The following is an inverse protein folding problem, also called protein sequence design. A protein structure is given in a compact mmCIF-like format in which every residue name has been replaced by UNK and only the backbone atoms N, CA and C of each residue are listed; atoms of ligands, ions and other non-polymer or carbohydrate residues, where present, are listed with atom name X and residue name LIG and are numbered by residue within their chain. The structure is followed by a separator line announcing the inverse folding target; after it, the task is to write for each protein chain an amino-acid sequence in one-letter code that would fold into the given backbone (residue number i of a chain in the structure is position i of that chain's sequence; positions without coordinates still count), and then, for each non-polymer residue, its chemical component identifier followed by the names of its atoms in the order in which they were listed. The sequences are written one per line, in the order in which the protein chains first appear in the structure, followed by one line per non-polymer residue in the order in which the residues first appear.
data_IF_026502605909
#
_entry.id   IF_026502605909
#
_cell.length_a   1.000
_cell.length_b   1.000
_cell.length_c   1.000
_cell.angle_alpha   90.00
_cell.angle_beta   90.00
_cell.angle_gamma   90.00
#
_symmetry.space_group_name_H-M   'P 1'
#
loop_
_entity.id
_entity.type
_entity.pdbx_description
1 polymer ?
#
# COMPACT_ATOMS: atom_id res chain seq x y z
N UNK A 1 -2.63 -5.45 21.64
CA UNK A 1 -3.89 -6.21 21.89
C UNK A 1 -4.60 -5.47 20.96
N UNK A 2 -5.33 -6.42 20.16
CA UNK A 2 -6.37 -6.32 19.11
C UNK A 2 -7.93 -6.62 19.38
N UNK A 3 -8.74 -6.03 18.97
CA UNK A 3 -10.43 -7.31 19.01
C UNK A 3 -10.47 -8.34 17.83
N UNK A 4 -10.44 -9.10 17.21
CA UNK A 4 -10.85 -10.08 16.55
C UNK A 4 -11.99 -10.71 16.91
N UNK A 5 -12.76 -10.98 15.69
CA UNK A 5 -14.29 -11.42 15.28
C UNK A 5 -13.73 -12.98 14.92
N UNK A 6 -13.93 -13.68 14.59
CA UNK A 6 -13.73 -14.97 14.29
C UNK A 6 -15.39 -15.75 13.71
N UNK A 7 -15.61 -15.41 12.32
CA UNK A 7 -16.98 -16.40 12.05
C UNK A 7 -16.09 -17.73 11.29
N UNK A 8 -16.81 -18.57 12.19
CA UNK A 8 -16.75 -20.46 11.87
C UNK A 8 -17.75 -20.86 11.18
N UNK A 9 -17.51 -21.64 10.06
CA UNK A 9 -18.67 -21.87 8.93
C UNK A 9 -18.87 -23.82 8.73
N UNK A 10 -19.73 -23.95 8.35
CA UNK A 10 -19.92 -25.70 8.24
C UNK A 10 -19.17 -25.45 7.26
N UNK A 11 -17.26 -26.79 7.90
CA UNK A 11 -16.52 -27.44 7.31
C UNK A 11 -15.87 -27.95 7.69
N UNK A 12 -15.15 -29.45 7.54
CA UNK A 12 -14.53 -30.24 8.47
C UNK A 12 -13.24 -29.69 8.97
N UNK A 13 -12.88 -28.53 8.48
CA UNK A 13 -11.57 -27.56 8.74
C UNK A 13 -11.82 -26.88 9.86
N UNK A 14 -13.43 -26.99 10.79
CA UNK A 14 -13.48 -26.25 11.76
C UNK A 14 -12.78 -26.39 12.84
N UNK A 15 -12.43 -27.16 13.17
CA UNK A 15 -11.48 -27.74 14.12
C UNK A 15 -9.97 -27.07 14.20
N UNK A 16 -9.64 -26.47 13.28
CA UNK A 16 -8.06 -25.80 12.73
C UNK A 16 -8.81 -24.04 13.23
N UNK A 17 -10.09 -24.33 13.26
CA UNK A 17 -10.69 -22.33 13.67
C UNK A 17 -10.48 -22.57 15.38
N UNK A 18 -10.38 -23.84 16.02
CA UNK A 18 -10.32 -23.70 17.55
C UNK A 18 -8.49 -23.29 17.78
N UNK A 19 -7.81 -24.10 16.81
CA UNK A 19 -6.27 -23.30 17.26
C UNK A 19 -5.83 -21.76 16.85
N UNK A 20 -6.67 -21.07 15.91
CA UNK A 20 -6.72 -20.02 15.94
C UNK A 20 -7.07 -19.29 17.13
N UNK A 21 -8.77 -19.68 17.55
CA UNK A 21 -9.12 -18.41 18.70
C UNK A 21 -8.17 -19.18 19.73
N UNK A 22 -7.55 -20.10 19.75
CA UNK A 22 -6.75 -20.31 21.30
C UNK A 22 -5.06 -19.67 21.50
N UNK A 23 -4.31 -19.61 20.28
CA UNK A 23 -3.63 -19.04 19.79
C UNK A 23 -3.26 -17.13 20.17
N UNK A 24 -4.41 -16.67 19.07
CA UNK A 24 -4.42 -15.54 19.10
C UNK A 24 -5.10 -14.71 20.74
N UNK A 25 -5.73 -15.63 21.43
CA UNK A 25 -6.06 -15.31 23.01
C UNK A 25 -4.93 -15.73 24.07
N UNK A 26 -3.97 -16.54 24.16
CA UNK A 26 -2.51 -16.79 24.13
C UNK A 26 -1.55 -15.58 23.92
N UNK A 27 -1.61 -14.98 22.78
CA UNK A 27 -1.17 -13.79 22.33
C UNK A 27 -2.01 -12.75 23.02
N UNK A 28 -2.52 -12.71 23.82
CA UNK A 28 -3.72 -11.56 24.67
C UNK A 28 -4.39 -10.41 24.04
N UNK A 29 -4.75 -11.19 22.49
CA UNK A 29 -6.01 -10.78 21.88
C UNK A 29 -7.31 -10.79 22.36
N UNK A 30 -8.18 -9.70 22.11
CA UNK A 30 -9.52 -10.38 22.75
C UNK A 30 -10.41 -11.32 21.30
N UNK A 31 -10.93 -12.29 21.77
CA UNK A 31 -11.25 -13.19 20.33
C UNK A 31 -12.92 -12.85 20.78
N UNK A 32 -13.74 -12.90 19.99
CA UNK A 32 -15.33 -13.33 19.64
C UNK A 32 -15.64 -14.54 18.41
N UNK A 33 -16.54 -14.95 18.83
CA UNK A 33 -16.69 -16.53 17.69
C UNK A 33 -18.17 -16.27 17.47
N UNK A 34 -18.05 -16.27 16.04
CA UNK A 34 -19.85 -16.71 15.66
C UNK A 34 -19.53 -17.61 14.98
N UNK A 35 -20.14 -18.44 15.46
CA UNK A 35 -20.39 -19.87 14.47
C UNK A 35 -21.79 -20.04 13.65
N UNK A 36 -21.91 -19.91 12.50
CA UNK A 36 -23.20 -20.42 11.64
C UNK A 36 -23.80 -21.81 12.12
N UNK A 37 -25.00 -22.11 12.10
CA UNK A 37 -25.54 -23.52 12.77
C UNK A 37 -24.75 -24.56 11.81
N UNK A 38 -24.45 -24.60 10.86
CA UNK A 38 -23.85 -25.60 10.05
C UNK A 38 -22.38 -26.16 10.85
N UNK A 39 -21.31 -24.94 11.72
CA UNK A 39 -20.41 -24.95 12.08
C UNK A 39 -20.71 -26.12 13.11
N UNK A 40 -21.91 -25.80 13.65
CA UNK A 40 -22.07 -25.80 15.29
C UNK A 40 -22.12 -27.83 14.99
N UNK A 41 -22.70 -28.46 14.19
CA UNK A 41 -22.34 -29.80 13.94
C UNK A 41 -20.90 -30.53 13.48
N UNK A 42 -20.05 -29.11 13.66
CA UNK A 42 -18.61 -29.81 13.80
C UNK A 42 -17.83 -29.57 14.97
N UNK A 43 -17.57 -28.31 15.25
CA UNK A 43 -17.24 -28.23 17.13
C UNK A 43 -18.48 -27.59 17.26
N UNK A 44 -18.55 -27.53 18.59
CA UNK A 44 -19.49 -27.02 19.76
C UNK A 44 -19.42 -25.53 19.94
N UNK A 45 -20.21 -25.00 20.50
CA UNK A 45 -20.06 -23.48 21.08
C UNK A 45 -19.13 -23.61 22.59
N UNK A 46 -19.12 -24.08 22.93
CA UNK A 46 -18.79 -24.59 24.12
C UNK A 46 -17.00 -24.68 23.87
N UNK A 47 -16.39 -24.91 23.10
CA UNK A 47 -15.15 -24.86 22.92
C UNK A 47 -15.17 -23.79 22.58
N UNK A 48 -15.35 -23.23 21.61
CA UNK A 48 -14.85 -21.54 21.34
C UNK A 48 -14.97 -20.89 22.82
N UNK A 49 -16.35 -20.74 23.43
CA UNK A 49 -16.40 -20.41 24.82
C UNK A 49 -15.14 -20.61 25.59
N UNK A 50 -14.80 -21.69 25.61
CA UNK A 50 -14.15 -22.41 26.59
C UNK A 50 -12.48 -21.68 26.68
N UNK A 51 -12.26 -21.52 25.08
CA UNK A 51 -10.67 -21.17 24.28
C UNK A 51 -10.82 -19.86 24.77
N UNK A 52 -11.87 -18.88 24.37
CA UNK A 52 -12.09 -17.28 24.35
C UNK A 52 -12.11 -16.96 25.53
N UNK A 53 -12.53 -17.48 25.96
CA UNK A 53 -13.25 -17.02 27.30
C UNK A 53 -14.75 -15.94 27.57
N UNK A 54 -15.49 -15.63 26.08
CA UNK A 54 -15.97 -14.86 25.73
C UNK A 54 -17.66 -15.79 24.91
N UNK A 55 -18.99 -15.36 25.58
CA UNK A 55 -19.65 -16.02 24.48
C UNK A 55 -20.11 -16.19 23.38
N UNK A 56 -19.56 -17.43 22.59
CA UNK A 56 -20.25 -17.87 21.21
C UNK A 56 -21.53 -17.68 20.82
N UNK A 57 -21.42 -17.07 19.72
CA UNK A 57 -22.60 -16.41 18.57
C UNK A 57 -22.98 -17.39 17.97
N UNK A 58 -24.38 -17.66 18.32
CA UNK A 58 -25.02 -19.04 17.40
C UNK A 58 -26.06 -18.68 16.51
N UNK A 59 -26.73 -18.09 17.08
CA UNK A 59 -28.65 -17.40 16.39
C UNK A 59 -28.84 -16.06 16.70
N UNK A 60 -29.36 -15.69 15.23
CA UNK A 60 -29.77 -13.91 15.36
C UNK A 60 -31.14 -14.13 16.63
N UNK A 61 -31.85 -15.31 16.38
CA UNK A 61 -33.10 -15.27 17.38
C UNK A 61 -33.46 -16.77 17.96
N UNK A 62 -33.00 -16.79 18.78
CA UNK A 62 -32.92 -17.63 20.12
C UNK A 62 -34.31 -17.66 20.58
N UNK A 63 -34.83 -19.05 21.06
CA UNK A 63 -36.13 -19.06 21.54
C UNK A 63 -36.07 -18.70 23.01
N UNK A 64 -37.02 -17.96 22.90
CA UNK A 64 -36.92 -17.05 24.52
C UNK A 64 -37.46 -18.28 25.81
N UNK A 65 -36.97 -18.03 27.02
CA UNK A 65 -35.69 -16.75 27.05
C UNK A 65 -34.29 -17.14 26.80
N UNK A 66 -33.40 -16.62 26.32
CA UNK A 66 -32.42 -17.18 26.01
C UNK A 66 -31.02 -15.61 25.90
N UNK A 67 -30.37 -15.35 26.88
CA UNK A 67 -29.17 -14.50 27.06
C UNK A 67 -28.72 -13.84 26.50
N UNK A 68 -28.66 -14.50 24.66
CA UNK A 68 -27.42 -14.19 23.75
C UNK A 68 -28.26 -13.84 22.14
N UNK A 69 -29.24 -13.89 22.28
CA UNK A 69 -29.59 -13.37 20.73
C UNK A 69 -29.55 -12.12 20.66
N UNK A 70 -29.86 -11.49 19.02
CA UNK A 70 -29.19 -10.51 18.39
C UNK A 70 -29.57 -9.22 19.12
N UNK A 71 -30.74 -9.21 19.96
CA UNK A 71 -31.14 -7.94 20.49
C UNK A 71 -31.27 -8.46 21.94
N UNK A 72 -30.48 -7.91 22.72
CA UNK A 72 -30.63 -8.10 24.09
C UNK A 72 -31.16 -7.32 24.81
N UNK A 73 -32.57 -6.43 25.15
CA UNK A 73 -33.38 -5.73 25.79
C UNK A 73 -33.43 -6.07 27.37
N UNK A 74 -32.90 -5.23 28.37
CA UNK A 74 -32.66 -5.44 29.39
C UNK A 74 -33.37 -4.27 30.36
N UNK A 75 -34.34 -4.29 31.08
CA UNK A 75 -35.18 -3.34 31.37
C UNK A 75 -34.13 -2.08 32.09
N UNK A 76 -32.66 -2.10 32.76
CA UNK A 76 -31.76 -1.62 33.43
C UNK A 76 -30.92 -1.52 31.99
N UNK A 77 -30.36 -2.00 31.06
CA UNK A 77 -29.56 -1.85 30.05
C UNK A 77 -29.61 -1.35 29.10
N UNK A 78 -29.35 -0.20 27.89
CA UNK A 78 -29.40 0.01 26.73
C UNK A 78 -29.59 -1.51 25.78
N UNK A 79 -29.86 -1.19 25.11
CA UNK A 79 -30.51 -2.06 23.79
C UNK A 79 -29.46 -2.45 23.06
N UNK A 80 -28.77 -3.53 22.96
CA UNK A 80 -28.05 -3.62 22.18
C UNK A 80 -27.93 -4.84 20.70
N UNK A 81 -27.74 -3.99 19.91
CA UNK A 81 -27.37 -4.86 18.51
C UNK A 81 -26.62 -5.73 18.32
N UNK A 82 -26.34 -6.89 18.97
CA UNK A 82 -24.98 -7.54 19.27
C UNK A 82 -24.31 -7.81 17.36
N UNK A 83 -25.13 -7.71 16.59
CA UNK A 83 -24.18 -8.01 15.28
C UNK A 83 -23.61 -6.55 14.83
N UNK A 84 -24.26 -5.77 14.67
CA UNK A 84 -23.76 -4.11 14.96
C UNK A 84 -22.58 -4.16 15.86
N UNK A 85 -23.32 -4.15 17.24
CA UNK A 85 -22.00 -4.09 18.51
C UNK A 85 -20.79 -4.91 17.93
N UNK A 86 -20.94 -6.38 17.53
CA UNK A 86 -19.99 -6.83 17.25
C UNK A 86 -18.87 -6.45 16.19
N UNK A 87 -19.27 -6.07 15.01
CA UNK A 87 -19.04 -5.57 13.79
C UNK A 87 -17.85 -4.03 14.47
N UNK A 88 -18.70 -3.28 14.91
CA UNK A 88 -18.19 -1.89 15.49
C UNK A 88 -17.02 -2.16 16.59
N UNK A 89 -16.99 -3.47 17.49
CA UNK A 89 -16.33 -3.77 18.19
C UNK A 89 -14.74 -4.16 17.55
N UNK A 90 -15.42 -5.13 16.78
CA UNK A 90 -13.72 -5.94 15.80
C UNK A 90 -12.54 -5.07 15.00
N UNK A 91 -11.56 -5.26 15.29
CA UNK A 91 -10.45 -4.39 14.31
C UNK A 91 -9.87 -5.80 13.37
N UNK A 92 -10.30 -6.30 13.27
CA UNK A 92 -10.28 -7.90 12.50
C UNK A 92 -11.49 -8.39 12.41
N UNK A 93 -11.83 -9.15 11.19
CA UNK A 93 -12.63 -9.92 10.84
C UNK A 93 -11.59 -10.78 10.24
N UNK A 94 -12.17 -12.35 10.53
CA UNK A 94 -11.68 -13.35 9.95
C UNK A 94 -12.72 -14.82 9.82
N UNK A 95 -13.09 -14.80 8.42
CA UNK A 95 -14.02 -16.31 8.20
C UNK A 95 -13.65 -17.78 7.67
N UNK A 96 -12.72 -18.65 8.96
CA UNK A 96 -12.13 -19.03 8.90
C UNK A 96 -12.58 -20.88 9.61
N UNK A 97 -12.97 -21.76 9.09
CA UNK A 97 -13.33 -21.93 7.80
C UNK A 97 -14.49 -21.17 7.23
N UNK A 98 -13.85 -20.31 5.85
CA UNK A 98 -15.37 -20.43 4.45
C UNK A 98 -15.85 -21.14 3.89
N UNK A 99 -16.94 -21.63 4.08
CA UNK A 99 -17.61 -22.70 3.31
C UNK A 99 -18.24 -21.65 1.79
N UNK A 100 -18.11 -23.17 0.58
CA UNK A 100 -18.73 -21.76 -0.73
C UNK A 100 -20.15 -21.29 -0.43
N UNK A 101 -20.64 -21.80 0.53
CA UNK A 101 -22.32 -21.44 1.04
C UNK A 101 -21.92 -19.84 1.41
N UNK A 102 -21.42 -19.48 2.65
CA UNK A 102 -21.07 -18.53 3.18
C UNK A 102 -19.92 -17.65 1.82
N UNK A 103 -19.31 -18.20 1.25
CA UNK A 103 -18.44 -17.30 0.01
C UNK A 103 -19.47 -16.39 -0.76
N UNK A 104 -20.40 -17.74 -1.33
CA UNK A 104 -21.74 -17.43 -2.35
C UNK A 104 -22.67 -15.76 -1.39
N UNK A 105 -23.03 -16.32 0.07
CA UNK A 105 -23.46 -15.40 0.50
C UNK A 105 -23.06 -13.31 0.53
N UNK A 106 -21.70 -13.77 0.91
CA UNK A 106 -20.81 -12.64 1.10
C UNK A 106 -20.81 -11.83 -0.15
N UNK A 107 -20.54 -12.57 -1.30
CA UNK A 107 -20.22 -12.11 -2.50
C UNK A 107 -22.12 -11.57 -3.36
N UNK A 108 -23.22 -11.63 -2.73
CA UNK A 108 -24.33 -11.40 -3.18
C UNK A 108 -25.01 -10.22 -1.97
N UNK A 109 -23.88 -10.39 -0.98
CA UNK A 109 -24.76 -9.47 0.14
C UNK A 109 -26.00 -10.06 0.92
N UNK A 110 -25.71 -11.13 1.30
CA UNK A 110 -26.82 -11.82 1.99
C UNK A 110 -26.88 -12.11 3.60
N UNK A 111 -27.54 -11.57 4.39
CA UNK A 111 -27.97 -11.10 5.49
C UNK A 111 -28.73 -11.70 6.59
N UNK A 112 -28.51 -13.08 6.65
CA UNK A 112 -29.97 -13.95 7.28
C UNK A 112 -29.15 -14.74 8.25
N UNK A 113 -28.37 -14.54 8.93
CA UNK A 113 -27.69 -15.03 10.09
C UNK A 113 -27.13 -14.44 10.52
N UNK A 114 -26.56 -14.87 11.99
CA UNK A 114 -25.57 -13.76 12.64
C UNK A 114 -24.64 -13.34 12.43
N UNK A 115 -23.66 -14.14 11.43
CA UNK A 115 -22.36 -14.17 10.95
C UNK A 115 -22.40 -13.12 9.50
N UNK A 116 -23.20 -13.72 9.03
CA UNK A 116 -23.67 -12.79 7.51
C UNK A 116 -24.18 -11.28 7.93
N UNK A 117 -25.21 -11.23 8.64
CA UNK A 117 -25.33 -9.68 8.96
C UNK A 117 -24.19 -8.76 9.58
N UNK A 118 -23.51 -9.71 10.74
CA UNK A 118 -22.22 -8.78 11.21
C UNK A 118 -21.37 -8.67 10.09
N UNK A 119 -21.13 -9.76 9.48
CA UNK A 119 -20.13 -9.50 8.00
C UNK A 119 -20.90 -8.12 6.89
N UNK A 120 -21.67 -8.20 6.87
CA UNK A 120 -22.25 -6.79 6.10
C UNK A 120 -22.23 -5.67 6.46
N UNK A 121 -21.95 -5.45 8.05
CA UNK A 121 -22.33 -4.43 8.87
C UNK A 121 -20.80 -3.50 8.81
N UNK A 122 -19.31 -5.04 8.86
CA UNK A 122 -18.44 -4.70 9.25
C UNK A 122 -17.52 -3.92 8.21
N UNK A 123 -16.73 -2.56 8.35
CA UNK A 123 -16.29 -1.96 7.67
C UNK A 123 -14.63 -2.37 7.32
N UNK A 124 -13.96 -2.52 8.50
CA UNK A 124 -12.77 -3.27 8.81
C UNK A 124 -11.92 -3.77 7.86
N UNK A 125 -10.50 -4.12 8.13
CA UNK A 125 -9.90 -5.41 7.78
C UNK A 125 -10.40 -6.53 7.72
N UNK A 126 -10.43 -7.71 6.82
CA UNK A 126 -11.37 -9.00 6.78
C UNK A 126 -10.32 -9.86 5.92
N UNK A 127 -10.61 -10.66 6.41
CA UNK A 127 -9.57 -12.10 5.24
C UNK A 127 -10.87 -13.35 5.43
N UNK A 128 -10.88 -13.95 4.84
CA UNK A 128 -11.59 -15.06 4.08
C UNK A 128 -10.76 -16.48 3.82
N UNK A 129 -11.11 -17.17 4.58
CA UNK A 129 -9.99 -18.64 4.60
C UNK A 129 -10.85 -19.68 3.60
N UNK A 130 -11.01 -20.07 2.34
CA UNK A 130 -11.92 -21.32 2.10
C UNK A 130 -11.40 -22.31 2.41
N UNK A 131 -12.44 -23.16 2.56
CA UNK A 131 -12.63 -24.64 2.82
C UNK A 131 -13.67 -25.37 2.20
N UNK A 132 -13.28 -26.42 1.23
CA UNK A 132 -13.83 -27.17 0.43
C UNK A 132 -13.38 -28.11 -0.40
N UNK A 133 -14.41 -28.86 -1.16
CA UNK A 133 -14.07 -29.96 -1.90
C UNK A 133 -13.08 -29.55 -3.01
N UNK A 134 -12.19 -30.07 -3.97
CA UNK A 134 -11.81 -29.58 -4.82
C UNK A 134 -12.72 -29.10 -6.48
N UNK A 135 -13.13 -30.06 -5.87
CA UNK A 135 -14.45 -29.58 -7.31
C UNK A 135 -15.31 -28.38 -7.11
N UNK A 136 -15.82 -27.70 -5.61
CA UNK A 136 -16.60 -26.84 -5.22
C UNK A 136 -15.46 -25.50 -5.47
N UNK A 137 -14.28 -25.90 -4.94
CA UNK A 137 -13.30 -24.65 -5.34
C UNK A 137 -12.88 -24.22 -6.40
N UNK A 138 -13.18 -25.24 -7.86
CA UNK A 138 -12.52 -25.12 -8.63
C UNK A 138 -14.15 -24.83 -9.36
N UNK A 139 -14.64 -24.51 -9.25
CA UNK A 139 -16.09 -24.44 -9.82
C UNK A 139 -16.66 -22.97 -10.39
N UNK A 140 -16.56 -22.51 -11.40
CA UNK A 140 -16.76 -21.38 -11.79
C UNK A 140 -17.65 -20.15 -10.89
N UNK A 141 -18.41 -21.11 -10.39
CA UNK A 141 -19.66 -19.83 -8.88
C UNK A 141 -19.01 -19.59 -8.32
N UNK A 142 -17.75 -20.50 -7.16
CA UNK A 142 -16.74 -20.52 -6.10
C UNK A 142 -15.54 -19.51 -6.73
N UNK A 143 -15.29 -19.43 -8.05
CA UNK A 143 -14.55 -18.65 -8.69
C UNK A 143 -14.84 -17.45 -8.57
N UNK A 144 -15.91 -16.89 -9.21
CA UNK A 144 -16.70 -15.54 -9.41
C UNK A 144 -16.65 -15.75 -7.72
N UNK A 145 -17.30 -15.92 -7.21
CA UNK A 145 -17.68 -15.15 -5.64
C UNK A 145 -16.48 -15.14 -5.25
N UNK A 146 -15.56 -15.39 -5.12
CA UNK A 146 -14.19 -15.75 -4.65
C UNK A 146 -13.33 -14.43 -5.47
N UNK A 147 -13.17 -13.96 -6.27
CA UNK A 147 -13.09 -12.25 -6.96
C UNK A 147 -14.02 -11.79 -6.72
N UNK A 148 -15.00 -11.54 -6.31
CA UNK A 148 -16.07 -10.68 -6.25
C UNK A 148 -15.85 -10.19 -4.65
N UNK A 149 -15.45 -11.36 -3.59
CA UNK A 149 -15.01 -11.10 -2.33
C UNK A 149 -13.91 -10.28 -2.83
N UNK A 150 -12.71 -10.70 -3.11
CA UNK A 150 -11.10 -9.76 -3.18
C UNK A 150 -11.99 -8.46 -3.97
N UNK A 151 -12.88 -7.87 -5.12
CA UNK A 151 -13.24 -7.06 -5.20
C UNK A 151 -13.38 -5.77 -4.32
N UNK A 152 -14.50 -6.52 -3.60
CA UNK A 152 -15.32 -6.20 -2.34
C UNK A 152 -14.29 -5.47 -0.68
N UNK A 153 -12.51 -6.24 -1.62
CA UNK A 153 -11.63 -6.02 -0.53
C UNK A 153 -11.22 -7.26 0.58
N UNK A 154 -11.99 -8.33 0.30
CA UNK A 154 -11.32 -9.31 1.22
C UNK A 154 -9.86 -9.89 0.79
N UNK A 155 -9.37 -9.82 2.42
CA UNK A 155 -8.05 -10.97 1.59
C UNK A 155 -8.46 -12.00 2.05
N UNK A 156 -8.26 -12.87 0.81
CA UNK A 156 -8.02 -14.31 0.45
C UNK A 156 -7.27 -15.14 1.12
N UNK A 157 -7.27 -16.10 1.74
CA UNK A 157 -5.95 -16.68 1.84
C UNK A 157 -6.35 -18.16 1.43
N UNK A 158 -5.40 -18.21 -0.13
CA UNK A 158 -5.84 -19.31 -0.23
C UNK A 158 -5.88 -20.79 -0.18
N UNK A 159 -6.44 -21.98 -0.62
CA UNK A 159 -6.53 -23.05 0.50
C UNK A 159 -5.30 -23.87 -0.10
N UNK A 160 -4.38 -25.17 0.46
CA UNK A 160 -3.31 -25.50 0.45
C UNK A 160 -3.91 -27.22 -0.47
N UNK A 161 -2.85 -27.73 -1.45
CA UNK A 161 -3.49 -28.60 -2.48
C UNK A 161 -2.78 -29.78 -1.52
N UNK A 162 -3.89 -30.91 -0.99
CA UNK A 162 -3.36 -31.98 -0.66
C UNK A 162 -4.91 -33.04 -0.77
N UNK A 163 -4.17 -34.20 0.40
CA UNK A 163 -5.78 -35.18 0.62
C UNK A 163 -6.73 -34.10 1.45
N UNK A 164 -7.82 -34.41 0.26
CA UNK A 164 -8.91 -34.01 1.15
C UNK A 164 -9.91 -35.32 1.93
N UNK A 165 -10.62 -34.77 2.87
CA UNK A 165 -11.62 -35.70 3.69
C UNK A 165 -12.23 -36.48 2.90
N UNK A 166 -12.64 -35.57 2.28
CA UNK A 166 -13.41 -37.25 0.97
C UNK A 166 -12.58 -38.10 -0.03
N UNK A 167 -11.44 -37.99 0.46
CA UNK A 167 -10.54 -38.75 -0.67
C UNK A 167 -9.90 -38.43 -2.23
N UNK A 168 -10.08 -37.18 -2.30
CA UNK A 168 -9.93 -36.12 -3.51
C UNK A 168 -8.01 -35.78 -3.26
N UNK A 169 -7.42 -35.49 -4.15
CA UNK A 169 -6.18 -35.04 -4.33
C UNK A 169 -6.49 -33.54 -4.87
N UNK A 170 -5.78 -32.50 -4.19
CA UNK A 170 -6.39 -30.89 -4.45
C UNK A 170 -6.23 -29.82 -3.98
N UNK A 171 -6.71 -28.69 -4.66
CA UNK A 171 -6.69 -27.46 -3.52
C UNK A 171 -7.82 -27.21 -3.21
N UNK A 172 -8.10 -27.31 -1.75
CA UNK A 172 -9.11 -27.02 -1.46
C UNK A 172 -9.29 -26.95 0.00
N UNK A 173 -8.19 -27.64 0.88
CA UNK A 173 -8.01 -27.81 2.59
C UNK A 173 -7.86 -26.32 2.75
N UNK A 174 -8.59 -26.21 3.88
CA UNK A 174 -8.27 -24.53 4.80
C UNK A 174 -6.39 -24.54 4.97
N UNK A 175 -5.93 -23.91 4.76
CA UNK A 175 -4.95 -23.05 5.23
C UNK A 175 -4.31 -23.17 6.33
N UNK A 176 -3.12 -23.54 6.77
CA UNK A 176 -2.20 -23.75 8.25
C UNK A 176 -2.65 -22.30 9.20
N UNK A 177 -3.15 -22.68 10.47
CA UNK A 177 -3.51 -21.50 11.39
C UNK A 177 -2.51 -20.67 11.55
N UNK A 178 -1.15 -21.21 11.45
CA UNK A 178 -0.03 -19.96 11.33
C UNK A 178 0.10 -19.04 10.39
N UNK A 179 -0.24 -19.59 9.15
CA UNK A 179 -0.39 -18.87 7.93
C UNK A 179 -1.27 -17.54 7.94
N UNK A 180 -2.59 -17.88 8.49
CA UNK A 180 -3.78 -16.94 8.55
C UNK A 180 -3.23 -16.25 9.80
N UNK A 181 -2.93 -16.67 10.90
CA UNK A 181 -2.06 -15.47 11.67
C UNK A 181 -0.86 -14.63 11.38
N UNK A 182 -0.26 -15.18 10.35
CA UNK A 182 0.56 -14.32 10.02
C UNK A 182 0.25 -13.41 8.70
N UNK A 183 -0.92 -13.37 8.28
CA UNK A 183 -2.00 -12.71 7.11
C UNK A 183 -2.50 -11.38 8.40
N UNK A 184 -3.14 -12.15 9.29
CA UNK A 184 -3.85 -11.45 9.89
C UNK A 184 -3.06 -10.58 11.01
N UNK A 185 -1.54 -10.74 11.35
CA UNK A 185 -0.54 -9.93 11.77
C UNK A 185 -0.43 -8.47 11.18
N UNK A 186 -0.15 -9.00 9.60
CA UNK A 186 -0.08 -7.95 8.60
C UNK A 186 -1.29 -7.04 8.89
N UNK A 187 -2.43 -7.14 8.40
CA UNK A 187 -3.26 -6.28 8.21
C UNK A 187 -3.59 -5.63 9.16
N UNK A 188 -3.47 -6.32 10.91
CA UNK A 188 -3.38 -5.18 11.99
C UNK A 188 -2.24 -4.42 12.10
N UNK A 189 -1.53 -4.50 11.42
CA UNK A 189 -0.38 -3.82 11.50
C UNK A 189 -0.49 -2.48 10.61
N UNK A 190 -1.10 -2.87 9.39
CA UNK A 190 -1.26 -1.93 7.95
C UNK A 190 -2.08 -1.19 8.86
N UNK A 191 -3.66 -1.49 9.64
CA UNK A 191 -5.17 -1.05 9.63
C UNK A 191 -4.11 -0.07 11.47
N UNK A 192 -3.29 -0.43 12.22
CA UNK A 192 -2.77 0.54 13.01
C UNK A 192 -1.64 1.59 12.80
N UNK A 193 -1.10 1.55 11.53
CA UNK A 193 -0.24 2.70 10.50
C UNK A 193 -1.50 3.39 9.93
N UNK A 194 -3.13 3.78 10.33
CA UNK A 194 -3.90 4.11 9.60
C UNK A 194 -4.25 5.57 9.76
N UNK A 195 -3.43 6.48 9.10
CA UNK A 195 -3.83 7.21 8.23
C UNK A 195 -3.74 6.23 6.43
N UNK A 196 -4.29 5.77 6.51
CA UNK A 196 -4.18 4.62 5.08
C UNK A 196 -5.71 4.89 4.62
N UNK A 197 -5.78 5.70 3.16
CA UNK A 197 -6.95 6.23 2.74
C UNK A 197 -7.45 4.97 1.56
N UNK A 198 -8.90 5.05 1.67
CA UNK A 198 -9.90 4.50 0.73
C UNK A 198 -8.89 3.64 -0.64
N UNK A 199 -8.99 2.83 -1.37
CA UNK A 199 -8.56 1.83 -1.99
C UNK A 199 -8.15 2.65 -3.47
N UNK A 200 -8.53 4.16 -3.72
CA UNK A 200 -8.01 4.76 -4.79
C UNK A 200 -7.07 6.48 -4.38
N UNK A 201 -6.47 6.30 -3.71
CA UNK A 201 -6.06 7.97 -2.66
C UNK A 201 -5.66 8.96 -3.50
N UNK A 202 -5.50 8.57 -5.05
CA UNK A 202 -4.98 9.30 -6.22
C UNK A 202 -6.09 9.65 -6.88
N UNK A 203 -7.24 9.26 -6.91
CA UNK A 203 -7.98 9.33 -7.65
C UNK A 203 -8.23 10.71 -8.43
N UNK A 204 -8.25 10.72 -9.41
CA UNK A 204 -8.49 12.29 -10.59
C UNK A 204 -7.35 13.40 -10.25
N UNK A 205 -6.12 12.87 -9.26
CA UNK A 205 -5.42 13.68 -9.51
C UNK A 205 -4.07 12.95 -11.20
N UNK A 206 -3.22 13.76 -11.18
CA UNK A 206 -2.23 14.36 -11.91
C UNK A 206 -1.03 14.13 -11.53
N UNK A 207 -0.12 13.14 -11.69
CA UNK A 207 1.35 13.00 -11.24
C UNK A 207 2.30 12.50 -11.88
N UNK A 208 3.22 13.14 -11.85
CA UNK A 208 4.61 13.48 -12.79
C UNK A 208 5.44 12.70 -11.82
N UNK A 209 5.74 11.11 -12.37
CA UNK A 209 7.11 11.09 -12.39
C UNK A 209 8.76 11.03 -13.29
N UNK A 210 9.73 11.34 -12.78
CA UNK A 210 10.75 11.09 -13.31
C UNK A 210 11.59 9.82 -13.01
N UNK A 211 12.26 9.12 -14.26
CA UNK A 211 13.28 7.95 -13.27
C UNK A 211 14.53 7.53 -14.25
N UNK A 212 15.37 7.12 -13.89
CA UNK A 212 16.49 6.79 -14.43
C UNK A 212 17.64 7.28 -14.52
N UNK A 213 18.32 6.98 -15.11
CA UNK A 213 19.85 8.27 -15.60
C UNK A 213 19.60 8.75 -16.27
N UNK A 214 20.60 10.12 -16.65
CA UNK A 214 20.90 10.96 -17.73
C UNK A 214 21.91 10.26 -18.62
N UNK A 215 22.25 10.21 -20.28
CA UNK A 215 22.92 10.11 -20.45
C UNK A 215 23.70 11.25 -21.31
N UNK A 216 24.76 11.65 -21.06
CA UNK A 216 25.21 13.22 -21.45
C UNK A 216 26.40 12.96 -22.95
N UNK A 217 25.86 13.44 -24.23
CA UNK A 217 26.96 12.50 -25.09
C UNK A 217 28.12 13.33 -24.72
N UNK A 218 29.48 12.88 -24.96
CA UNK A 218 30.57 13.26 -25.34
C UNK A 218 31.22 13.00 -26.78
N UNK A 219 30.44 11.93 -27.46
CA UNK A 219 30.52 11.68 -29.01
C UNK A 219 29.31 10.81 -29.22
N UNK A 220 29.75 10.61 -30.51
CA UNK A 220 27.71 9.76 -31.32
C UNK A 220 28.30 8.03 -30.42
N UNK A 221 29.27 8.03 -29.51
CA UNK A 221 29.58 6.14 -29.07
C UNK A 221 29.88 6.08 -27.69
N UNK A 222 30.03 7.40 -26.90
CA UNK A 222 30.14 7.45 -25.53
C UNK A 222 29.51 8.65 -24.92
N UNK A 223 29.09 8.55 -23.49
CA UNK A 223 28.19 9.59 -22.70
C UNK A 223 28.90 9.10 -21.64
N UNK A 224 28.20 10.23 -20.74
CA UNK A 224 28.78 10.25 -19.06
C UNK A 224 27.15 9.87 -18.58
N UNK A 225 27.35 8.87 -17.45
CA UNK A 225 25.88 9.04 -17.21
C UNK A 225 26.45 8.20 -15.33
N UNK A 226 25.31 8.26 -14.76
CA UNK A 226 25.36 7.92 -13.20
C UNK A 226 24.52 6.05 -13.30
N UNK A 227 24.72 5.27 -11.98
CA UNK A 227 24.71 4.46 -11.92
C UNK A 227 23.24 4.11 -11.59
N UNK A 228 21.96 4.85 -11.94
CA UNK A 228 20.77 4.55 -11.84
C UNK A 228 20.15 3.90 -12.74
N UNK A 229 19.22 2.97 -11.59
CA UNK A 229 18.55 1.66 -12.67
C UNK A 229 17.06 2.14 -13.15
N UNK A 230 16.80 3.26 -12.45
CA UNK A 230 15.27 3.58 -12.78
C UNK A 230 13.90 2.75 -11.87
N UNK A 231 14.90 1.84 -11.08
CA UNK A 231 13.65 1.33 -9.75
C UNK A 231 12.94 1.74 -9.47
N UNK A 232 13.18 2.60 -8.73
CA UNK A 232 12.52 3.70 -7.77
C UNK A 232 10.97 4.62 -8.35
N UNK A 233 11.59 5.19 -9.42
CA UNK A 233 10.82 5.77 -10.33
C UNK A 233 9.98 4.78 -10.24
N UNK A 234 10.31 3.69 -11.28
CA UNK A 234 9.13 3.08 -11.85
C UNK A 234 8.41 2.25 -11.04
N UNK A 235 8.63 2.03 -9.65
CA UNK A 235 7.96 1.47 -8.33
C UNK A 235 6.86 3.01 -8.44
N UNK A 236 7.40 3.58 -7.84
CA UNK A 236 6.37 5.25 -8.00
C UNK A 236 4.97 5.61 -8.86
N UNK A 237 5.48 5.43 -10.28
CA UNK A 237 4.65 5.26 -11.05
C UNK A 237 3.74 4.47 -11.08
N UNK A 238 4.02 2.96 -10.50
CA UNK A 238 3.28 1.54 -11.15
C UNK A 238 2.03 2.11 -9.71
N UNK A 239 3.23 2.06 -8.49
CA UNK A 239 1.95 2.40 -7.42
C UNK A 239 1.39 3.74 -7.54
N UNK A 240 1.41 4.45 -8.15
CA UNK A 240 0.37 5.92 -8.53
C UNK A 240 -0.86 5.36 -9.27
N UNK A 241 -0.62 4.72 -10.31
CA UNK A 241 -1.62 4.41 -11.73
C UNK A 241 -2.78 2.94 -10.79
N UNK A 242 -2.25 2.36 -9.64
CA UNK A 242 -2.66 1.15 -8.99
C UNK A 242 -3.64 2.20 -7.92
N UNK A 243 -3.50 3.23 -7.47
CA UNK A 243 -3.44 4.17 -6.84
C UNK A 243 -5.00 5.23 -7.30
N UNK A 244 -4.87 4.72 -8.68
CA UNK A 244 -6.25 5.64 -8.98
C UNK A 244 -6.01 7.22 -9.77
N UNK A 245 -4.25 7.42 -9.80
CA UNK A 245 -3.80 8.57 -11.01
C UNK A 245 -3.73 8.61 -11.89
N UNK A 246 -3.89 9.56 -12.86
CA UNK A 246 -3.10 9.86 -14.45
C UNK A 246 -1.76 10.05 -14.20
N UNK A 247 -1.38 9.23 -14.67
CA UNK A 247 0.83 9.27 -14.61
C UNK A 247 1.22 9.64 -15.92
N UNK A 248 2.14 10.46 -15.64
CA UNK A 248 3.69 10.77 -16.56
C UNK A 248 4.83 10.50 -16.23
N UNK A 249 5.24 9.22 -16.61
CA UNK A 249 6.61 8.69 -16.62
C UNK A 249 7.77 9.61 -17.21
N UNK A 250 8.54 10.19 -16.89
CA UNK A 250 9.58 10.72 -17.86
C UNK A 250 10.69 9.82 -17.28
N UNK A 251 11.20 9.09 -18.27
CA UNK A 251 12.30 7.91 -17.84
C UNK A 251 13.41 8.51 -18.78
N UNK A 252 14.70 8.39 -18.54
CA UNK A 252 15.59 8.25 -18.96
C UNK A 252 16.06 6.75 -19.02
N UNK A 253 17.50 6.26 -19.89
CA UNK A 253 17.41 5.09 -20.42
C UNK A 253 17.61 4.01 -19.20
N UNK A 254 16.49 3.05 -19.86
CA UNK A 254 16.64 1.96 -18.59
C UNK A 254 16.02 0.26 -19.31
N UNK A 255 16.20 -0.45 -19.05
CA UNK A 255 15.70 -1.63 -19.78
C UNK A 255 14.57 -2.14 -18.92
N UNK A 256 13.91 -1.68 -18.07
CA UNK A 256 12.51 -1.91 -17.63
C UNK A 256 11.68 -1.37 -18.10
N UNK A 257 10.34 -2.29 -17.85
CA UNK A 257 8.92 -2.68 -19.05
C UNK A 257 8.65 -1.85 -18.35
N UNK A 258 7.78 -0.64 -19.45
CA UNK A 258 6.72 0.36 -19.32
C UNK A 258 5.31 -0.58 -18.12
N UNK A 259 5.04 0.48 -16.65
CA UNK A 259 3.78 0.00 -16.10
C UNK A 259 2.79 0.18 -16.90
N UNK A 260 1.76 -0.63 -16.93
CA UNK A 260 0.55 -0.99 -17.07
C UNK A 260 -0.44 0.91 -16.91
N UNK A 261 -1.15 1.55 -17.89
CA UNK A 261 -1.81 2.98 -17.04
C UNK A 261 -0.82 3.61 -17.10
N UNK A 262 0.25 3.88 -17.25
CA UNK A 262 1.04 4.76 -17.44
C UNK A 262 1.51 5.65 -19.09
N UNK A 263 1.42 6.59 -18.69
CA UNK A 263 1.85 7.60 -19.77
C UNK A 263 3.25 7.61 -20.02
N UNK A 264 4.36 6.94 -20.81
CA UNK A 264 5.86 7.31 -20.83
C UNK A 264 6.02 8.14 -21.60
N UNK A 265 7.18 9.15 -21.04
CA UNK A 265 7.93 10.37 -22.43
C UNK A 265 9.69 9.64 -21.99
N UNK A 266 9.91 9.12 -23.09
CA UNK A 266 11.46 8.36 -23.41
C UNK A 266 12.31 9.63 -23.43
N UNK A 267 13.49 10.15 -22.83
CA UNK A 267 14.16 10.85 -22.75
C UNK A 267 15.83 10.36 -22.78
N UNK A 268 16.80 11.05 -23.07
CA UNK A 268 18.05 10.66 -23.08
C UNK A 268 18.97 11.48 -22.00
N UNK A 269 19.00 12.89 -22.47
CA UNK A 269 19.87 13.55 -21.55
C UNK A 269 18.96 14.53 -20.79
N UNK A 270 19.44 15.59 -19.91
CA UNK A 270 19.05 16.28 -18.86
C UNK A 270 18.23 17.54 -19.38
N UNK A 271 18.72 17.77 -20.31
CA UNK A 271 18.19 18.90 -21.03
C UNK A 271 16.65 18.37 -21.52
N UNK A 272 16.84 17.17 -22.33
CA UNK A 272 15.54 16.24 -22.53
C UNK A 272 14.46 16.41 -21.71
N UNK A 273 15.19 15.76 -20.58
CA UNK A 273 13.95 15.61 -19.17
C UNK A 273 13.69 16.66 -18.81
N UNK A 274 14.15 17.84 -18.75
CA UNK A 274 13.80 19.36 -18.29
C UNK A 274 13.10 19.56 -19.49
N UNK A 275 13.19 19.41 -20.10
CA UNK A 275 12.19 20.50 -21.66
C UNK A 275 10.60 19.37 -21.40
N UNK A 276 10.92 17.95 -20.97
CA UNK A 276 9.45 17.01 -20.85
C UNK A 276 8.70 17.34 -19.46
N UNK A 277 9.75 17.79 -18.09
CA UNK A 277 9.44 17.89 -17.27
C UNK A 277 8.18 19.34 -17.42
N UNK A 278 9.00 20.52 -18.23
CA UNK A 278 8.48 21.91 -17.87
C UNK A 278 7.62 22.18 -18.94
N UNK A 279 7.26 20.64 -19.49
CA UNK A 279 6.10 20.82 -20.56
C UNK A 279 4.95 20.28 -19.72
N UNK A 280 4.59 19.12 -18.84
CA UNK A 280 4.01 18.10 -17.94
C UNK A 280 3.69 18.76 -16.70
N UNK A 281 5.08 19.66 -16.06
CA UNK A 281 4.90 20.02 -14.59
C UNK A 281 3.38 21.04 -14.27
N UNK A 282 3.42 22.24 -14.96
CA UNK A 282 1.93 23.08 -14.64
C UNK A 282 0.57 22.18 -14.70
N UNK A 283 0.59 21.26 -15.04
CA UNK A 283 -0.58 20.29 -15.22
C UNK A 283 -0.75 19.48 -14.02
N UNK A 284 0.37 19.03 -13.42
CA UNK A 284 0.74 17.67 -12.06
C UNK A 284 0.08 18.39 -11.01
N UNK A 285 -0.77 17.16 -10.32
CA UNK A 285 -0.70 17.37 -8.48
C UNK A 285 0.48 17.44 -7.82
N UNK A 286 0.87 16.33 -8.20
CA UNK A 286 1.89 15.72 -7.30
C UNK A 286 3.20 15.21 -8.75
N UNK A 287 4.45 16.06 -7.87
CA UNK A 287 5.72 15.56 -8.62
C UNK A 287 6.88 15.32 -7.92
N UNK A 288 7.14 13.92 -8.72
CA UNK A 288 8.09 12.86 -7.85
C UNK A 288 9.36 13.20 -8.73
N UNK A 289 10.58 13.69 -8.04
CA UNK A 289 11.77 14.06 -8.94
C UNK A 289 12.90 12.42 -8.53
N UNK A 290 12.45 11.27 -8.91
CA UNK A 290 13.38 9.97 -8.63
C UNK A 290 14.35 10.16 -9.52
N UNK A 291 14.34 10.60 -10.80
CA UNK A 291 15.56 10.34 -11.52
C UNK A 291 17.10 10.72 -11.15
N UNK A 292 17.93 9.92 -11.50
CA UNK A 292 19.38 10.43 -11.29
C UNK A 292 20.00 11.47 -12.54
N UNK A 293 19.33 12.88 -12.24
CA UNK A 293 19.83 13.79 -13.37
C UNK A 293 21.36 13.72 -13.35
N UNK A 294 22.55 13.61 -14.48
CA UNK A 294 23.51 14.42 -14.38
C UNK A 294 23.72 15.69 -13.98
N UNK A 295 24.38 16.06 -13.36
CA UNK A 295 24.54 17.63 -12.75
C UNK A 295 25.17 18.40 -14.24
N UNK A 296 26.35 18.00 -14.67
CA UNK A 296 27.20 18.72 -15.90
C UNK A 296 27.39 17.93 -17.06
N UNK A 297 27.19 18.65 -18.04
CA UNK A 297 27.28 18.18 -20.01
C UNK A 297 28.63 18.37 -20.13
N UNK A 298 29.07 17.45 -21.40
CA UNK A 298 29.94 18.48 -22.11
C UNK A 298 29.80 19.52 -22.78
N UNK A 299 30.68 20.81 -22.61
CA UNK A 299 30.44 22.07 -23.32
C UNK A 299 30.39 22.13 -24.98
N UNK A 300 30.88 21.14 -25.50
CA UNK A 300 30.78 21.08 -27.10
C UNK A 300 30.61 19.45 -27.38
N UNK A 301 29.76 18.83 -27.59
CA UNK A 301 29.61 17.03 -28.33
C UNK A 301 30.63 17.49 -29.77
N UNK A 302 31.91 16.78 -29.71
CA UNK A 302 32.51 15.78 -30.93
C UNK A 302 31.33 15.10 -31.71
N UNK A 303 31.17 15.88 -33.53
CA UNK A 303 30.64 15.02 -34.27
C UNK A 303 31.04 13.92 -34.67
N UNK A 304 32.23 13.24 -34.13
CA UNK A 304 32.71 12.22 -34.63
C UNK A 304 33.57 11.46 -33.58
N UNK A 305 33.47 10.11 -33.41
CA UNK A 305 34.09 9.58 -32.63
C UNK A 305 35.59 9.96 -31.61
N UNK A 306 35.81 10.28 -30.90
CA UNK A 306 37.13 10.92 -30.41
C UNK A 306 38.07 9.62 -30.65
N UNK A 307 38.50 10.03 -31.01
CA UNK A 307 40.07 8.60 -31.90
C UNK A 307 41.35 8.80 -30.51
N UNK A 308 41.60 7.60 -30.00
CA UNK A 308 43.06 8.07 -29.42
C UNK A 308 44.18 8.72 -29.85
N UNK A 309 44.24 8.49 -30.86
CA UNK A 309 45.12 9.03 -32.14
C UNK A 309 46.86 9.50 -31.42
N UNK A 310 47.14 8.67 -30.64
CA UNK A 310 48.42 8.52 -30.00
C UNK A 310 48.33 8.92 -28.61
N UNK A 311 47.63 9.87 -28.23
CA UNK A 311 47.20 10.36 -26.67
C UNK A 311 47.38 9.55 -25.58
N UNK A 312 48.05 9.92 -24.64
CA UNK A 312 47.89 9.57 -23.95
C UNK A 312 46.37 10.32 -22.73
N UNK A 313 46.41 10.95 -22.57
CA UNK A 313 44.88 11.88 -22.22
C UNK A 313 44.20 13.00 -22.70
N UNK A 314 43.32 12.87 -22.58
CA UNK A 314 41.88 13.98 -23.08
C UNK A 314 41.35 14.49 -21.72
N UNK A 315 41.31 15.85 -22.35
CA UNK A 315 40.84 16.92 -21.45
C UNK A 315 39.01 16.74 -22.22
N UNK A 316 38.09 17.03 -21.12
CA UNK A 316 37.10 17.42 -21.83
C UNK A 316 35.96 18.46 -20.47
N UNK A 317 35.97 19.57 -20.85
CA UNK A 317 35.20 20.67 -20.32
C UNK A 317 33.74 20.57 -20.50
N UNK A 318 33.62 20.40 -18.95
CA UNK A 318 31.96 20.62 -18.51
C UNK A 318 31.44 21.61 -18.16
N UNK A 319 30.17 21.70 -18.51
CA UNK A 319 28.89 23.21 -18.17
C UNK A 319 28.01 22.39 -17.22
N UNK A 320 27.05 23.06 -16.14
CA UNK A 320 26.14 22.56 -15.64
C UNK A 320 24.77 22.54 -16.51
N UNK A 321 24.58 21.48 -16.01
CA UNK A 321 23.10 21.00 -16.27
C UNK A 321 22.00 21.84 -15.85
N UNK A 322 21.00 22.18 -16.37
CA UNK A 322 19.40 23.01 -15.58
C UNK A 322 19.25 22.25 -14.28
N UNK A 323 19.09 22.78 -13.33
CA UNK A 323 18.41 22.25 -12.22
C UNK A 323 16.95 22.12 -11.91
N UNK A 324 16.65 20.30 -12.76
CA UNK A 324 15.29 20.61 -12.76
C UNK A 324 14.60 20.47 -11.90
N UNK A 325 14.46 20.16 -10.26
CA UNK A 325 14.14 20.24 -9.23
C UNK A 325 13.85 21.97 -8.39
N UNK A 326 15.26 22.65 -8.99
CA UNK A 326 14.88 24.08 -8.38
C UNK A 326 14.23 24.65 -8.85
N UNK A 327 13.81 24.75 -10.46
CA UNK A 327 13.37 24.95 -11.51
C UNK A 327 11.62 24.73 -11.13
N UNK A 328 11.63 23.41 -11.04
CA UNK A 328 10.15 23.29 -10.91
C UNK A 328 9.44 23.69 -9.54
N UNK A 329 10.25 23.72 -8.00
CA UNK A 329 10.44 24.17 -6.96
C UNK A 329 9.81 26.33 -7.07
N UNK A 330 10.80 26.57 -7.96
CA UNK A 330 9.83 28.38 -8.16
C UNK A 330 9.17 28.03 -9.69
N UNK A 331 8.15 27.30 -9.62
CA UNK A 331 7.31 27.80 -10.29
C UNK A 331 5.98 26.71 -9.97
N UNK A 332 5.66 26.44 -8.83
CA UNK A 332 4.58 25.67 -8.14
C UNK A 332 3.65 26.88 -8.26
N UNK A 333 2.71 26.16 -8.41
CA UNK A 333 1.47 27.51 -8.72
C UNK A 333 1.29 28.09 -6.90
N UNK A 334 0.58 29.15 -7.29
CA UNK A 334 0.92 30.19 -5.93
C UNK A 334 -0.40 29.47 -5.13
N UNK A 335 -1.43 29.12 -4.80
CA UNK A 335 -2.31 27.78 -4.65
C UNK A 335 -1.91 27.09 -3.86
N UNK A 336 -0.66 26.68 -3.90
CA UNK A 336 -0.53 25.41 -2.89
C UNK A 336 -0.91 24.20 -3.20
N UNK A 337 -1.28 24.21 -4.21
CA UNK A 337 -2.46 23.00 -4.92
C UNK A 337 -0.88 21.75 -5.21
N UNK A 338 -0.04 22.25 -5.35
CA UNK A 338 1.10 21.15 -6.61
C UNK A 338 1.93 20.78 -5.17
N UNK A 339 2.29 19.73 -5.13
CA UNK A 339 3.21 19.37 -3.92
C UNK A 339 4.47 18.47 -5.08
N UNK A 340 5.51 19.16 -4.08
CA UNK A 340 6.94 18.70 -5.05
C UNK A 340 7.78 17.86 -4.33
N UNK A 341 8.12 16.22 -4.80
CA UNK A 341 9.10 15.30 -3.83
C UNK A 341 10.01 15.69 -4.70
N UNK A 342 11.77 15.57 -4.38
CA UNK A 342 12.67 15.84 -4.40
C UNK A 342 13.53 14.11 -4.08
N UNK A 343 14.51 13.39 -4.57
CA UNK A 343 15.23 12.78 -3.79
C UNK A 343 16.70 12.65 -4.38
N UNK A 344 17.41 12.70 -2.70
CA UNK A 344 18.77 13.21 -2.90
C UNK A 344 19.27 12.10 -2.36
N UNK A 345 20.45 11.47 -2.94
CA UNK A 345 21.52 10.62 -2.59
C UNK A 345 22.75 11.28 -1.85
N UNK A 346 23.18 11.03 -1.14
CA UNK A 346 24.09 11.53 -0.01
C UNK A 346 24.70 10.32 0.17
N UNK A 347 26.15 11.07 0.09
CA UNK A 347 27.59 9.73 0.60
C UNK A 347 28.03 10.46 2.61
N UNK A 348 27.89 11.31 2.41
CA UNK A 348 28.51 12.36 3.85
C UNK A 348 27.17 13.03 4.13
N UNK A 349 26.97 13.40 5.95
CA UNK A 349 25.97 14.46 6.36
C UNK A 349 24.65 14.45 5.53
N UNK A 350 24.10 13.77 5.96
CA UNK A 350 22.90 12.70 5.25
C UNK A 350 21.46 13.98 5.34
N UNK A 351 21.73 14.13 6.65
CA UNK A 351 20.20 14.78 6.75
C UNK A 351 20.61 16.26 6.78
N UNK A 352 21.90 17.02 6.89
CA UNK A 352 21.94 18.40 6.95
C UNK A 352 22.12 19.06 5.40
N UNK A 353 22.31 17.81 4.59
CA UNK A 353 22.09 18.34 2.95
C UNK A 353 20.80 18.07 2.68
N UNK A 354 20.26 16.91 2.92
CA UNK A 354 18.83 17.24 2.88
C UNK A 354 18.34 18.27 3.52
N UNK A 355 18.32 18.79 4.38
CA UNK A 355 17.64 20.04 5.02
C UNK A 355 18.22 21.10 3.93
N UNK A 356 18.81 21.20 3.50
CA UNK A 356 19.68 22.71 2.75
C UNK A 356 18.61 22.26 1.30
N UNK A 357 18.47 21.55 0.81
CA UNK A 357 18.29 20.71 -0.67
C UNK A 357 16.67 20.84 -0.60
N UNK A 358 16.16 20.72 0.81
CA UNK A 358 14.65 20.61 1.50
C UNK A 358 14.37 22.43 0.59
N UNK A 359 14.95 23.12 1.49
CA UNK A 359 14.67 24.70 1.64
C UNK A 359 15.12 25.24 0.34
N UNK A 360 16.21 24.68 -0.27
CA UNK A 360 17.11 25.35 -1.28
C UNK A 360 15.92 25.31 -2.50
N UNK A 361 15.23 24.15 -2.47
CA UNK A 361 14.41 23.85 -4.05
C UNK A 361 13.19 23.70 -3.92
N UNK A 362 12.76 24.28 -2.71
CA UNK A 362 10.80 24.44 -2.41
C UNK A 362 10.54 23.20 -2.19
N UNK A 363 11.11 22.13 -1.75
CA UNK A 363 10.31 20.78 -2.02
C UNK A 363 9.22 20.54 -0.51
N UNK A 364 8.21 20.32 -0.72
CA UNK A 364 7.59 19.52 0.38
C UNK A 364 7.98 18.63 0.78
N UNK A 365 8.39 17.56 0.09
CA UNK A 365 9.07 16.71 0.67
C UNK A 365 10.52 16.38 -0.08
N UNK A 366 11.53 16.01 1.08
CA UNK A 366 12.73 15.18 0.43
C UNK A 366 12.74 13.89 1.19
N UNK A 367 13.30 12.91 -0.28
CA UNK A 367 13.83 11.42 0.43
C UNK A 367 14.76 11.08 0.51
N UNK A 368 15.53 11.22 1.18
CA UNK A 368 17.24 10.81 1.27
C UNK A 368 17.75 9.41 1.51
N UNK A 369 18.48 9.21 0.92
CA UNK A 369 19.42 7.80 1.08
C UNK A 369 20.71 7.86 0.96
N UNK A 370 21.35 6.55 1.81
CA UNK A 370 22.96 7.02 1.73
C UNK A 370 23.13 5.73 1.26
N UNK A 371 24.35 5.58 -0.07
CA UNK A 371 25.31 4.44 -0.52
C UNK A 371 25.68 3.53 0.03
N UNK A 372 26.31 3.91 1.95
CA UNK A 372 27.11 3.05 2.84
C UNK A 372 25.87 2.46 3.87
N UNK A 373 25.05 2.39 3.35
CA UNK A 373 23.54 1.60 4.20
C UNK A 373 23.29 0.76 3.35
N UNK A 374 23.66 -0.69 5.06
CA UNK A 374 23.09 -2.04 3.76
C UNK A 374 21.57 -2.40 3.28
N UNK A 375 21.45 -2.22 1.89
CA UNK A 375 20.43 -2.38 1.69
C UNK A 375 19.76 -1.08 0.74
N UNK A 376 20.65 0.14 0.65
CA UNK A 376 20.26 0.56 0.11
C UNK A 376 21.09 1.62 -1.24
N UNK A 377 20.41 2.04 -2.15
CA UNK A 377 21.03 2.76 -3.35
C UNK A 377 20.22 2.14 -4.81
N UNK A 378 20.58 2.16 -6.04
CA UNK A 378 20.39 2.05 -6.93
C UNK A 378 19.94 0.80 -7.46
N UNK A 379 20.68 -0.15 -7.56
CA UNK A 379 20.85 -1.74 -7.67
C UNK A 379 19.72 -2.64 -7.34
N UNK A 380 19.40 -2.66 -5.64
CA UNK A 380 18.54 -3.14 -5.06
C UNK A 380 17.33 -3.35 -5.21
N UNK A 381 16.79 -4.02 -4.54
CA UNK A 381 14.99 -4.56 -4.33
C UNK A 381 14.22 -3.25 -3.24
N UNK A 382 15.44 -3.29 -2.53
CA UNK A 382 15.01 -2.91 -0.68
C UNK A 382 15.62 -1.43 -0.82
N UNK A 383 14.73 -0.40 -0.09
CA UNK A 383 16.23 0.51 0.34
C UNK A 383 15.75 1.27 1.36
N UNK A 384 16.04 2.00 2.23
CA UNK A 384 16.60 2.87 3.80
C UNK A 384 16.65 4.11 3.61
N UNK A 385 15.52 4.64 3.89
CA UNK A 385 15.03 6.26 3.55
C UNK A 385 14.78 6.96 4.92
N UNK A 386 15.47 8.15 4.72
CA UNK A 386 14.99 9.21 5.58
C UNK A 386 14.22 10.62 4.85
N UNK A 387 13.11 10.53 5.40
CA UNK A 387 12.13 11.25 4.65
C UNK A 387 12.23 12.70 5.93
N UNK A 388 12.21 14.09 4.96
CA UNK A 388 12.12 15.17 5.23
C UNK A 388 11.01 15.99 4.54
N UNK A 389 10.07 16.55 5.56
CA UNK A 389 9.20 17.37 5.01
C UNK A 389 8.93 18.82 5.66
N UNK A 390 8.56 19.77 4.62
CA UNK A 390 8.53 21.06 4.81
C UNK A 390 7.65 21.12 6.33
N UNK A 391 8.43 21.69 7.82
CA UNK A 391 7.43 21.83 8.70
C UNK A 391 6.57 23.30 8.63
N UNK A 392 5.40 22.88 9.05
CA UNK A 392 4.55 24.52 9.15
C UNK A 392 5.56 25.98 9.10
N UNK A 393 5.07 26.79 9.00
CA UNK A 393 5.85 28.04 8.92
C UNK A 393 6.44 28.29 9.77
N UNK A 394 6.17 28.37 11.29
CA UNK A 394 6.11 28.39 12.26
C UNK A 394 7.81 28.00 13.29
N UNK A 395 7.85 26.72 12.61
CA UNK A 395 8.85 25.76 13.26
C UNK A 395 10.48 25.90 12.92
N UNK A 396 10.43 26.42 11.49
CA UNK A 396 11.89 26.46 11.04
C UNK A 396 12.43 25.00 11.55
N UNK A 397 12.40 24.13 11.22
CA UNK A 397 13.14 22.61 11.36
C UNK A 397 11.80 21.83 10.49
N UNK A 398 12.55 21.08 9.77
CA UNK A 398 11.59 19.69 8.99
C UNK A 398 11.41 18.77 9.65
N UNK A 399 10.05 18.31 9.84
CA UNK A 399 10.07 16.62 10.22
C UNK A 399 10.90 15.55 9.31
N UNK A 400 11.05 14.87 10.36
CA UNK A 400 12.27 14.12 9.75
C UNK A 400 12.00 12.85 10.29
N UNK A 401 11.47 12.22 9.19
CA UNK A 401 11.17 10.56 9.47
C UNK A 401 12.33 9.31 9.23
N UNK A 402 12.74 8.18 9.75
CA UNK A 402 13.32 7.16 9.30
C UNK A 402 12.50 6.36 9.01
N UNK A 403 12.45 5.93 7.84
CA UNK A 403 11.96 4.69 7.52
C UNK A 403 12.92 3.47 7.52
N UNK A 404 13.00 2.24 7.86
CA UNK A 404 13.50 1.36 7.75
C UNK A 404 13.28 0.90 6.53
N UNK A 405 14.40 -0.38 6.64
CA UNK A 405 14.71 -0.96 4.91
C UNK A 405 13.22 -1.82 4.87
N UNK A 406 12.66 -1.40 3.87
CA UNK A 406 11.80 -2.02 2.63
C UNK A 406 11.94 -2.22 1.54
N UNK A 407 10.91 -2.93 0.81
CA UNK A 407 10.89 -3.45 -0.96
C UNK A 407 10.53 -1.86 -1.36
N UNK A 408 11.02 -2.02 -2.43
CA UNK A 408 10.66 -0.41 -3.31
C UNK A 408 9.03 -0.39 -3.67
N UNK A 409 8.59 -1.19 -3.86
CA UNK A 409 7.41 -1.31 -4.12
C UNK A 409 6.14 -1.23 -2.75
N UNK A 410 6.56 -1.85 -1.71
CA UNK A 410 5.98 -1.35 -0.42
C UNK A 410 6.54 0.67 0.20
N UNK A 411 7.76 1.03 -0.06
CA UNK A 411 8.13 2.50 0.12
C UNK A 411 7.52 3.34 -0.88
N UNK A 412 7.38 2.96 -2.06
CA UNK A 412 6.31 3.81 -3.12
C UNK A 412 4.94 3.95 -2.90
N UNK A 413 4.22 2.93 -2.05
CA UNK A 413 3.16 3.16 -1.87
C UNK A 413 2.88 4.28 -0.61
N UNK A 414 4.36 3.89 0.31
CA UNK A 414 4.19 4.45 1.84
C UNK A 414 4.60 6.18 1.40
N UNK A 415 5.52 6.80 0.30
CA UNK A 415 5.72 7.63 0.06
C UNK A 415 4.05 8.79 -0.96
N UNK A 416 3.75 7.51 -1.52
CA UNK A 416 2.54 8.38 -2.21
C UNK A 416 1.13 9.02 -1.47
N UNK A 417 1.05 7.98 -0.34
CA UNK A 417 0.47 7.96 0.89
C UNK A 417 0.55 9.15 1.82
N UNK A 418 1.83 9.32 1.99
CA UNK A 418 2.09 10.38 2.91
C UNK A 418 1.91 11.69 1.86
N UNK A 419 2.28 11.85 0.75
CA UNK A 419 2.21 12.77 -0.33
C UNK A 419 0.24 13.34 -0.19
N UNK A 420 -0.15 12.10 -0.59
CA UNK A 420 -1.55 12.44 -0.37
C UNK A 420 -2.34 13.32 0.69
N UNK A 421 -1.82 12.70 2.20
CA UNK A 421 -2.00 13.66 3.14
C UNK A 421 -0.99 14.86 3.43
N UNK A 422 0.09 15.03 2.41
CA UNK A 422 0.29 16.38 2.62
C UNK A 422 -0.48 17.34 1.69
N UNK A 423 -0.76 16.55 0.69
CA UNK A 423 -2.16 17.42 -0.38
C UNK A 423 -3.11 18.14 0.44
N UNK A 424 -4.00 16.87 1.07
CA UNK A 424 -4.88 17.19 1.26
C UNK A 424 -5.04 18.13 2.74
N UNK A 425 -4.04 18.15 3.76
CA UNK A 425 -3.59 18.88 4.82
C UNK A 425 -3.77 20.16 4.14
N UNK A 426 -3.11 21.07 3.34
CA UNK A 426 -2.98 22.32 2.35
C UNK A 426 -4.41 22.81 2.35
N UNK A 427 -5.07 22.09 2.25
CA UNK A 427 -6.55 22.70 1.34
C UNK A 427 -7.10 23.06 2.30
N UNK A 428 -7.10 22.92 3.54
CA UNK A 428 -8.22 23.45 4.40
C UNK A 428 -8.32 25.10 5.33
N UNK A 429 -7.60 25.78 4.38
CA UNK A 429 -7.45 27.57 4.23
C UNK A 429 -7.58 28.44 3.66
N UNK A 430 -8.98 27.84 2.76
CA UNK A 430 -9.28 28.89 1.36
C UNK A 430 -10.78 29.24 1.61
N UNK A 431 -11.61 28.29 2.14
CA UNK A 431 -13.14 28.72 2.22
C UNK A 431 -14.42 29.17 3.57
N UNK A 432 -13.12 29.64 4.31
CA UNK A 432 -13.63 30.48 5.50
C UNK A 432 -14.08 31.64 5.67
N UNK A 433 -13.62 32.25 4.65
CA UNK A 433 -14.10 34.05 4.30
C UNK A 433 -14.74 34.88 3.88
N UNK A 434 -16.15 33.87 3.21
CA UNK A 434 -17.11 34.32 2.67
C UNK A 434 -18.64 34.09 2.91
N UNK A 435 -18.58 34.11 4.42
CA UNK A 435 -20.08 34.15 5.52
C UNK A 435 -20.15 35.19 6.36
N UNK A 436 -19.38 36.50 6.01
CA UNK A 436 -20.72 37.76 6.79
C UNK A 436 -20.62 38.81 5.30
N UNK A 437 -21.89 38.60 5.28
CA UNK A 437 -22.59 39.91 4.86
C UNK A 437 -24.52 39.59 4.45
#
# INVERSE_FOLDING_TARGET
MAHILLGVTGSIAAFKACHLASDWTKAGHEVRVIETTAAEGFVTPLTFTSLTHQPTRTTMFPAYPAAHGDVTANPTVPTTINHVADAAWANLLVVAPASADVIARIACGLANDTLTSTILAYEGPKILCPAMNVHMYNNPATQRNLKTCAELGWQIVEPEEGNLACGDVGRGRMEEPARIEEVAARLLADAQDDQAPSSSPLKGLRVLVTAGPTQEPLDPVRYLTNHSTGKMGYAIASAAAEFGADVTLVSGPVALTAPDAVDVVRVTTAQDMFDAVADAFPAADITIMAAAVGDFRVAEIAPEKIKKAGRSSITVELVSNPDILAWAGERKRDDGSQILCGFAMETEHLIRNAEKKLTSKHCDMLVANNLRDAGAGFGTDTNVVTVLTSGAEDAGTPKIEHWDKMDKTVLAQRLLLRLAALRSGGASNVDDENKEA
#
